data_IF_890559294959
#
_entry.id   IF_890559294959
#
_cell.length_a   1.000
_cell.length_b   1.000
_cell.length_c   1.000
_cell.angle_alpha   90.00
_cell.angle_beta   90.00
_cell.angle_gamma   90.00
#
_symmetry.space_group_name_H-M   'P 1'
#
loop_
_entity.id
_entity.type
_entity.pdbx_description
1 polymer ?
#
# COMPACT_ATOMS: atom_id res chain seq x y z
N UNK A 1 -4.82 22.82 -3.14
CA UNK A 1 -5.50 22.74 -1.66
C UNK A 1 -6.93 22.32 -1.87
N UNK A 2 -8.04 22.00 -2.77
CA UNK A 2 -9.16 21.90 -3.29
C UNK A 2 -8.94 19.92 -3.21
N UNK A 3 -8.07 19.65 -4.02
CA UNK A 3 -7.85 18.11 -3.67
C UNK A 3 -7.71 17.32 -2.48
N UNK A 4 -6.80 17.57 -1.95
CA UNK A 4 -6.50 17.15 -0.51
C UNK A 4 -7.70 17.13 0.09
N UNK A 5 -8.63 18.30 0.40
CA UNK A 5 -9.97 18.27 0.72
C UNK A 5 -11.16 17.02 0.39
N UNK A 6 -10.76 17.24 -0.89
CA UNK A 6 -11.60 16.24 -1.20
C UNK A 6 -11.33 15.07 -1.65
N UNK A 7 -10.18 14.42 -1.26
CA UNK A 7 -9.64 13.16 -0.53
C UNK A 7 -10.08 12.97 0.92
N UNK A 8 -9.62 13.63 1.38
CA UNK A 8 -10.53 13.65 2.85
C UNK A 8 -11.77 13.33 3.27
N UNK A 9 -12.34 14.06 2.50
CA UNK A 9 -13.91 13.64 2.25
C UNK A 9 -14.52 12.23 2.00
N UNK A 10 -14.01 11.91 0.66
CA UNK A 10 -14.13 10.95 0.27
C UNK A 10 -13.72 9.73 0.97
N UNK A 11 -12.52 9.57 2.01
CA UNK A 11 -12.07 8.50 2.64
C UNK A 11 -13.05 8.20 4.03
N UNK A 12 -12.71 8.83 4.98
CA UNK A 12 -13.19 8.83 6.39
C UNK A 12 -14.88 8.55 6.50
N UNK A 13 -15.57 9.45 6.05
CA UNK A 13 -17.09 9.79 5.97
C UNK A 13 -17.44 8.27 5.30
N UNK A 14 -17.41 7.98 4.62
CA UNK A 14 -17.73 6.56 3.73
C UNK A 14 -17.44 5.74 4.03
N UNK A 15 -16.53 5.33 5.11
CA UNK A 15 -15.88 4.11 5.81
C UNK A 15 -16.93 4.02 6.87
N UNK A 16 -16.90 5.14 7.33
CA UNK A 16 -17.64 5.32 8.50
C UNK A 16 -19.53 4.85 8.01
N UNK A 17 -19.85 5.40 7.10
CA UNK A 17 -21.08 5.22 6.56
C UNK A 17 -21.50 3.50 5.89
N UNK A 18 -20.36 3.51 5.54
CA UNK A 18 -20.47 1.59 5.13
C UNK A 18 -20.29 0.68 6.46
N UNK A 19 -19.48 1.06 7.65
CA UNK A 19 -19.47 0.52 8.39
C UNK A 19 -20.30 0.44 9.34
N UNK A 20 -21.52 1.62 9.23
CA UNK A 20 -22.51 1.60 10.31
C UNK A 20 -23.64 0.85 9.61
N UNK A 21 -23.92 0.76 8.06
CA UNK A 21 -24.60 0.04 6.94
C UNK A 21 -24.60 -1.09 7.72
N UNK A 22 -23.40 -1.66 7.37
CA UNK A 22 -22.89 -3.64 7.41
C UNK A 22 -23.42 -3.54 9.16
N UNK A 23 -23.01 -2.86 10.25
CA UNK A 23 -23.80 -3.09 11.14
C UNK A 23 -25.39 -3.41 11.30
N UNK A 24 -26.20 -2.24 10.70
CA UNK A 24 -27.64 -2.59 10.71
C UNK A 24 -28.13 -3.68 9.94
N UNK A 25 -26.94 -4.15 8.78
CA UNK A 25 -27.83 -5.21 7.96
C UNK A 25 -27.18 -6.51 8.48
N UNK A 26 -26.54 -6.76 9.82
CA UNK A 26 -26.12 -8.08 10.19
C UNK A 26 -24.80 -8.39 9.84
N UNK A 27 -24.11 -7.73 9.04
CA UNK A 27 -22.98 -8.28 8.11
C UNK A 27 -22.13 -8.48 9.49
N UNK A 28 -21.45 -9.62 9.50
CA UNK A 28 -20.42 -10.47 10.22
C UNK A 28 -18.89 -9.75 10.36
N UNK A 29 -18.51 -9.31 8.89
CA UNK A 29 -17.04 -9.09 9.07
C UNK A 29 -16.75 -7.67 7.75
N UNK A 30 -16.01 -6.84 8.18
CA UNK A 30 -15.74 -5.65 7.57
C UNK A 30 -14.05 -5.44 7.36
N UNK A 31 -13.70 -5.77 6.27
CA UNK A 31 -11.88 -5.27 5.68
C UNK A 31 -12.06 -4.04 4.98
N UNK A 32 -11.17 -3.24 5.32
CA UNK A 32 -11.33 -1.92 4.76
C UNK A 32 -9.98 -1.52 4.58
N UNK A 33 -9.41 -0.64 3.71
CA UNK A 33 -7.95 -0.22 3.08
C UNK A 33 -7.53 0.95 3.85
N UNK A 34 -6.70 0.92 5.24
CA UNK A 34 -5.90 1.59 5.84
C UNK A 34 -4.63 1.72 4.89
N UNK A 35 -3.15 2.41 5.63
CA UNK A 35 -2.31 3.01 4.78
C UNK A 35 -0.74 2.53 5.19
N UNK A 36 0.14 2.34 5.22
CA UNK A 36 1.31 2.83 5.44
C UNK A 36 1.76 3.98 6.09
N UNK A 37 1.12 4.81 5.61
CA UNK A 37 1.41 6.40 5.79
C UNK A 37 1.09 6.67 7.72
N UNK A 38 -0.05 5.94 7.56
CA UNK A 38 -0.73 6.28 9.36
C UNK A 38 0.74 6.18 10.24
N UNK A 39 1.83 5.32 9.90
CA UNK A 39 3.11 5.57 10.55
C UNK A 39 4.12 7.09 10.60
N UNK A 40 3.63 7.56 10.15
CA UNK A 40 4.18 8.93 10.02
C UNK A 40 5.67 9.16 9.93
N UNK A 41 6.41 9.83 10.72
CA UNK A 41 7.60 9.96 10.97
C UNK A 41 8.21 9.19 12.04
N UNK A 42 7.50 8.18 12.64
CA UNK A 42 8.35 7.12 13.49
C UNK A 42 9.24 6.68 12.52
N UNK A 43 10.86 6.53 13.25
CA UNK A 43 11.72 6.30 12.52
C UNK A 43 12.21 4.79 12.61
N UNK A 44 11.90 4.32 12.95
CA UNK A 44 12.19 2.54 13.41
C UNK A 44 11.55 1.79 12.23
N UNK A 45 12.72 0.82 11.82
CA UNK A 45 12.22 -0.07 11.04
C UNK A 45 12.48 -1.16 11.67
N UNK A 46 11.69 -3.05 11.11
CA UNK A 46 10.83 -2.64 10.07
C UNK A 46 9.24 -1.63 10.75
N UNK A 47 8.26 -1.04 10.34
CA UNK A 47 6.94 -0.83 10.98
C UNK A 47 6.67 -1.43 11.56
N UNK A 48 6.32 -1.54 12.41
CA UNK A 48 5.21 -2.42 13.69
C UNK A 48 3.75 -1.97 13.98
N UNK A 49 2.98 -2.83 13.90
CA UNK A 49 1.18 -2.06 14.42
C UNK A 49 1.71 -1.44 15.90
N UNK A 50 1.28 -0.61 16.40
CA UNK A 50 1.50 0.39 17.82
C UNK A 50 2.10 1.05 17.98
N UNK A 51 3.19 1.52 17.10
CA UNK A 51 4.52 1.95 17.20
C UNK A 51 4.48 2.98 15.86
N UNK A 52 2.84 4.21 15.78
CA UNK A 52 3.10 4.93 14.73
C UNK A 52 3.42 6.33 15.53
N UNK A 53 4.54 7.39 14.70
CA UNK A 53 4.74 8.63 14.83
C UNK A 53 3.37 9.35 14.83
N UNK A 54 3.67 10.72 14.20
CA UNK A 54 3.32 12.04 14.14
C UNK A 54 2.70 11.51 12.87
N UNK A 55 1.36 11.86 12.13
CA UNK A 55 0.85 12.03 10.68
C UNK A 55 1.43 13.17 9.73
N UNK A 56 1.65 12.75 9.12
CA UNK A 56 2.50 13.56 7.79
C UNK A 56 1.49 14.55 6.77
N UNK A 57 0.41 14.11 6.88
CA UNK A 57 -0.80 14.02 5.66
C UNK A 57 -1.85 14.27 5.98
N UNK A 58 -2.86 15.06 5.41
CA UNK A 58 -4.53 14.92 6.03
C UNK A 58 -4.75 12.96 5.46
N UNK A 59 -4.30 12.98 4.53
CA UNK A 59 -5.00 11.20 4.15
C UNK A 59 -4.19 10.48 4.99
N UNK A 60 -3.44 10.63 5.94
CA UNK A 60 -3.07 9.28 6.94
C UNK A 60 -3.43 9.74 7.90
N UNK A 61 -4.08 11.09 8.41
CA UNK A 61 -5.22 11.72 9.14
C UNK A 61 -6.35 10.27 9.32
N UNK A 62 -7.09 10.79 7.74
CA UNK A 62 -8.27 9.42 7.45
C UNK A 62 -8.31 8.28 8.08
N UNK A 63 -6.77 8.01 7.13
CA UNK A 63 -6.61 6.40 7.27
C UNK A 63 -6.66 6.12 8.70
N UNK A 64 -5.89 6.70 9.81
CA UNK A 64 -5.93 6.29 11.32
C UNK A 64 -7.58 6.67 11.74
N UNK A 65 -8.21 7.36 11.34
CA UNK A 65 -9.57 7.72 12.03
C UNK A 65 -10.37 6.14 11.32
N UNK A 66 -10.02 6.07 10.11
CA UNK A 66 -10.78 4.36 9.73
C UNK A 66 -10.51 3.20 10.81
N UNK A 67 -9.26 3.36 11.33
CA UNK A 67 -8.75 2.31 12.00
C UNK A 67 -9.77 2.51 13.50
N UNK A 68 -9.22 3.85 14.05
CA UNK A 68 -10.37 4.13 14.85
C UNK A 68 -11.88 3.90 15.55
N UNK A 69 -12.69 3.76 13.95
CA UNK A 69 -13.69 3.43 13.94
C UNK A 69 -13.96 2.24 13.75
N UNK A 70 -13.49 1.33 12.70
CA UNK A 70 -13.15 -0.41 13.48
C UNK A 70 -12.96 -0.53 14.11
N UNK A 71 -12.22 -0.25 15.09
CA UNK A 71 -11.84 -0.87 16.63
C UNK A 71 -13.29 -0.50 17.64
N UNK A 72 -13.98 0.67 17.30
CA UNK A 72 -14.95 1.06 18.14
C UNK A 72 -16.31 0.21 17.65
N UNK A 73 -16.39 -0.13 16.38
CA UNK A 73 -17.63 -1.16 15.71
C UNK A 73 -17.23 -2.62 16.09
N UNK A 74 -16.29 -2.78 16.54
CA UNK A 74 -16.19 -3.94 17.33
C UNK A 74 -16.10 -4.13 18.87
N UNK A 75 -15.53 -3.18 19.74
CA UNK A 75 -16.05 -3.29 20.98
C UNK A 75 -17.38 -2.91 20.93
N UNK A 76 -17.95 -1.63 20.16
CA UNK A 76 -19.21 -1.34 20.73
C UNK A 76 -20.44 -1.96 20.27
N UNK A 77 -20.38 -3.24 19.04
CA UNK A 77 -20.99 -3.55 18.64
C UNK A 77 -21.15 -4.90 17.99
N UNK A 78 -19.88 -5.35 18.13
CA UNK A 78 -19.36 -7.35 17.86
C UNK A 78 -19.22 -7.17 16.39
N UNK A 79 -18.99 -5.71 14.95
CA UNK A 79 -18.61 -5.81 14.21
C UNK A 79 -17.11 -6.27 13.98
N UNK A 80 -16.88 -7.70 13.55
CA UNK A 80 -15.37 -8.20 13.33
C UNK A 80 -14.94 -6.93 12.14
N UNK A 81 -14.28 -6.40 12.36
CA UNK A 81 -13.44 -5.06 11.58
C UNK A 81 -11.48 -5.16 11.14
N UNK A 82 -11.40 -5.33 10.31
CA UNK A 82 -9.83 -5.47 9.48
C UNK A 82 -9.41 -4.16 9.18
N UNK A 83 -8.74 -3.27 9.61
CA UNK A 83 -7.61 -2.59 8.75
C UNK A 83 -6.27 -2.73 8.41
N UNK A 84 -6.18 -2.85 7.06
CA UNK A 84 -5.40 -3.29 5.75
C UNK A 84 -4.50 -2.09 5.77
N UNK A 85 -2.95 -2.08 6.78
CA UNK A 85 -2.46 -1.14 5.74
C UNK A 85 -1.06 -1.81 5.03
N UNK A 86 -2.03 -1.12 3.93
CA UNK A 86 -0.98 -2.06 2.52
C UNK A 86 0.31 -0.79 2.38
N UNK A 87 1.22 -1.47 1.62
CA UNK A 87 2.61 -1.04 1.54
C UNK A 87 2.66 -1.21 -0.08
N UNK A 88 3.02 -0.31 -0.59
CA UNK A 88 3.49 0.06 -1.77
C UNK A 88 3.13 -0.85 -3.04
N UNK A 89 1.72 -1.13 -3.07
CA UNK A 89 1.25 -2.20 -3.78
C UNK A 89 1.24 -1.56 -5.53
N UNK A 90 1.97 -2.50 -5.40
CA UNK A 90 1.93 -2.67 -7.78
C UNK A 90 1.01 -4.06 -8.05
N UNK A 91 0.68 -3.88 -9.62
CA UNK A 91 0.49 -5.05 -10.24
C UNK A 91 -0.16 -4.85 -11.67
N UNK A 92 -1.19 -5.67 -12.21
CA UNK A 92 -1.50 -5.46 -13.64
C UNK A 92 -2.65 -4.34 -13.47
N UNK A 93 -2.84 -3.98 -14.36
CA UNK A 93 -4.13 -2.85 -14.26
C UNK A 93 -4.13 -1.60 -13.54
N UNK A 94 -2.79 -1.58 -12.51
CA UNK A 94 -2.83 -0.28 -12.12
C UNK A 94 -2.38 1.24 -13.13
N UNK A 95 -2.91 2.38 -13.11
CA UNK A 95 -3.10 3.33 -13.90
C UNK A 95 -1.95 3.87 -14.02
N UNK A 96 -0.82 4.13 -14.99
CA UNK A 96 0.04 4.65 -15.08
C UNK A 96 -0.37 5.84 -15.13
N UNK A 97 -1.18 6.25 -16.02
CA UNK A 97 -1.73 7.76 -15.70
C UNK A 97 -2.14 9.14 -14.95
N UNK A 98 -2.59 8.23 -13.40
CA UNK A 98 -3.84 8.89 -12.40
C UNK A 98 -2.80 10.07 -11.85
N UNK A 99 -3.44 10.64 -11.09
CA UNK A 99 -2.50 11.87 -10.85
C UNK A 99 -1.34 11.40 -9.16
N UNK A 100 -1.74 10.02 -9.13
CA UNK A 100 -1.16 9.80 -7.98
C UNK A 100 -1.06 8.54 -8.62
N UNK A 101 -0.05 8.19 -9.69
CA UNK A 101 0.41 6.94 -10.35
C UNK A 101 1.59 6.74 -9.59
N UNK A 102 1.55 5.26 -9.51
CA UNK A 102 2.66 4.97 -8.58
C UNK A 102 4.04 4.53 -9.53
N UNK A 103 5.35 4.63 -9.17
CA UNK A 103 6.12 4.57 -9.64
C UNK A 103 6.68 3.84 -10.93
N UNK A 104 6.01 2.44 -10.12
CA UNK A 104 6.40 1.11 -11.30
C UNK A 104 5.65 1.15 -12.22
N UNK A 105 3.83 1.47 -12.50
CA UNK A 105 3.35 1.43 -13.91
C UNK A 105 4.37 2.76 -14.33
N UNK A 106 4.26 4.14 -14.00
CA UNK A 106 4.78 5.23 -14.21
C UNK A 106 5.71 5.11 -15.30
N UNK A 107 6.92 4.13 -14.71
CA UNK A 107 8.41 4.00 -15.01
C UNK A 107 8.12 3.14 -16.37
N UNK A 108 7.32 1.86 -16.43
CA UNK A 108 6.98 1.12 -17.39
C UNK A 108 6.66 1.79 -18.63
N UNK A 109 5.41 2.43 -18.42
CA UNK A 109 5.00 3.57 -19.31
C UNK A 109 6.36 4.26 -20.46
N UNK A 110 6.87 4.59 -19.47
CA UNK A 110 8.18 5.78 -19.66
C UNK A 110 9.11 4.74 -20.55
N UNK A 111 9.58 4.02 -19.93
CA UNK A 111 10.27 3.26 -20.51
C UNK A 111 10.02 2.48 -22.30
N UNK A 112 8.45 2.12 -21.80
CA UNK A 112 8.21 1.42 -23.31
C UNK A 112 8.11 2.48 -24.29
N UNK A 113 7.60 3.49 -24.25
CA UNK A 113 7.52 4.96 -25.18
C UNK A 113 9.07 5.15 -25.78
N UNK A 114 10.24 4.73 -25.06
CA UNK A 114 11.73 5.01 -25.44
C UNK A 114 11.96 6.51 -24.29
N UNK A 115 11.41 6.95 -23.41
CA UNK A 115 11.65 8.09 -22.80
C UNK A 115 12.02 7.58 -21.43
N UNK A 116 13.24 8.60 -20.83
CA UNK A 116 14.15 8.71 -20.08
C UNK A 116 13.04 8.86 -18.36
N UNK A 117 12.79 8.18 -17.48
CA UNK A 117 12.10 8.42 -16.22
C UNK A 117 12.92 9.30 -15.67
N UNK A 118 12.07 10.18 -14.67
CA UNK A 118 12.72 11.07 -13.54
C UNK A 118 12.62 10.26 -12.43
N UNK A 119 13.93 9.99 -11.88
CA UNK A 119 13.84 9.20 -10.12
C UNK A 119 14.23 10.44 -9.61
N UNK A 120 13.59 10.94 -8.46
CA UNK A 120 13.27 12.22 -7.69
C UNK A 120 14.65 11.85 -6.65
N UNK A 121 15.73 12.56 -5.95
CA UNK A 121 16.94 12.39 -5.27
C UNK A 121 17.84 11.11 -5.79
N UNK A 122 18.94 10.75 -5.15
CA UNK A 122 19.57 9.67 -5.92
C UNK A 122 19.62 8.61 -6.14
N UNK A 123 17.93 7.84 -5.85
CA UNK A 123 17.39 6.64 -6.35
C UNK A 123 17.48 5.69 -5.16
N UNK A 124 18.51 5.97 -4.00
CA UNK A 124 18.62 5.26 -2.96
C UNK A 124 17.82 4.83 -1.54
N UNK A 125 16.12 5.89 -2.07
CA UNK A 125 15.23 5.45 -1.15
C UNK A 125 14.64 3.99 -1.50
N UNK A 126 14.10 3.22 -0.25
CA UNK A 126 13.95 2.09 -0.92
C UNK A 126 12.01 2.35 0.03
N UNK A 127 11.44 0.91 -0.42
CA UNK A 127 10.16 0.73 -0.58
C UNK A 127 10.06 -0.96 0.29
N UNK A 128 8.72 -1.17 0.93
CA UNK A 128 8.71 -2.44 0.75
C UNK A 128 7.04 -2.68 -0.60
N UNK A 129 7.63 -2.97 -1.54
CA UNK A 129 6.71 -3.38 -2.85
C UNK A 129 5.95 -4.63 -2.77
N UNK A 130 4.48 -4.65 -2.65
CA UNK A 130 3.74 -5.56 -2.40
C UNK A 130 3.00 -6.24 -3.43
N UNK A 131 3.04 -7.24 -3.99
CA UNK A 131 2.46 -7.55 -5.25
C UNK A 131 1.17 -7.66 -5.32
N UNK A 132 0.02 -7.43 -6.20
CA UNK A 132 -1.21 -6.64 -5.65
C UNK A 132 -1.94 -9.03 -5.69
N UNK A 133 -1.76 -9.78 -5.27
CA UNK A 133 -2.31 -10.93 -5.49
C UNK A 133 -2.22 -11.50 -4.37
N UNK A 134 -0.66 -10.84 -3.35
CA UNK A 134 -0.74 -10.95 -2.12
C UNK A 134 -1.65 -10.03 -1.74
N UNK A 135 -1.60 -8.82 -2.09
CA UNK A 135 -3.22 -8.37 -1.38
C UNK A 135 -4.30 -8.34 -1.25
N UNK A 136 -4.91 -9.23 -2.35
CA UNK A 136 -5.93 -10.09 -2.95
C UNK A 136 -6.25 -10.75 -1.40
N UNK A 137 -5.29 -11.63 -1.30
CA UNK A 137 -4.71 -12.81 -0.71
C UNK A 137 -5.48 -12.72 1.13
N UNK A 138 -4.14 -11.46 1.41
CA UNK A 138 -4.32 -10.73 2.71
C UNK A 138 -6.08 -10.50 2.68
N UNK A 139 -6.81 -10.00 1.93
CA UNK A 139 -8.02 -9.33 2.25
C UNK A 139 -9.38 -10.86 1.92
N UNK A 140 -8.88 -11.96 1.51
CA UNK A 140 -10.05 -13.01 2.05
C UNK A 140 -9.18 -13.61 3.40
N UNK A 141 -8.10 -13.73 3.21
CA UNK A 141 -7.78 -14.66 4.58
C UNK A 141 -8.51 -13.44 6.11
N UNK A 142 -8.35 -11.99 5.89
CA UNK A 142 -9.12 -11.00 6.62
C UNK A 142 -10.76 -11.93 7.21
N UNK A 143 -11.37 -11.73 5.57
CA UNK A 143 -12.84 -12.70 5.64
C UNK A 143 -13.03 -13.74 6.58
N UNK A 144 -11.61 -14.61 6.69
CA UNK A 144 -12.19 -15.49 6.77
C UNK A 144 -11.39 -15.53 8.81
N UNK A 145 -10.52 -14.88 9.02
CA UNK A 145 -10.07 -15.13 10.54
C UNK A 145 -10.61 -14.90 11.26
N UNK A 146 -10.50 -15.54 12.38
CA UNK A 146 -11.33 -15.09 13.58
C UNK A 146 -12.07 -13.98 14.42
N UNK A 147 -12.62 -14.18 14.94
CA UNK A 147 -13.65 -13.34 16.20
C UNK A 147 -12.04 -11.88 16.45
N UNK A 148 -11.58 -13.01 17.15
CA UNK A 148 -10.83 -12.62 18.31
C UNK A 148 -9.21 -12.08 17.43
N UNK A 149 -9.19 -11.91 16.28
CA UNK A 149 -8.96 -10.88 15.37
C UNK A 149 -9.05 -9.82 14.92
N UNK A 150 -10.26 -9.08 14.96
CA UNK A 150 -11.74 -8.13 14.82
C UNK A 150 -10.85 -6.84 15.90
N UNK A 151 -11.01 -5.99 15.02
CA UNK A 151 -11.15 -4.62 15.89
C UNK A 151 -9.94 -4.10 15.55
N UNK A 152 -8.62 -4.81 14.93
CA UNK A 152 -7.35 -4.27 14.30
C UNK A 152 -6.99 -3.91 13.20
N UNK A 153 -5.63 -3.19 13.14
CA UNK A 153 -5.31 -2.99 12.03
C UNK A 153 -4.15 -4.12 11.86
N UNK A 154 -3.64 -4.41 10.50
CA UNK A 154 -2.83 -5.79 10.23
C UNK A 154 -1.75 -4.83 9.01
N UNK A 155 -0.16 -4.90 9.05
CA UNK A 155 0.48 -4.78 7.81
C UNK A 155 0.43 -5.54 6.92
N UNK A 156 -0.14 -5.32 5.92
CA UNK A 156 0.15 -6.31 4.43
C UNK A 156 1.32 -5.98 3.30
N UNK A 157 2.25 -6.20 3.60
CA UNK A 157 3.16 -6.06 2.84
C UNK A 157 4.15 -7.60 2.19
N UNK A 158 5.21 -7.59 1.79
CA UNK A 158 5.80 -8.63 1.35
C UNK A 158 6.95 -8.74 2.52
N UNK A 159 7.26 -8.08 3.41
CA UNK A 159 8.53 -7.57 4.24
C UNK A 159 9.78 -7.57 3.95
N UNK A 160 9.89 -7.50 2.41
CA UNK A 160 11.18 -6.69 2.05
C UNK A 160 11.33 -5.82 2.02
N UNK A 161 12.82 -5.15 1.39
CA UNK A 161 13.18 -4.01 0.83
C UNK A 161 13.64 -3.72 -0.20
N UNK A 162 13.56 -2.93 -1.60
CA UNK A 162 13.33 -2.67 -2.83
C UNK A 162 13.88 -1.31 -3.00
N UNK A 163 15.26 -0.83 -3.37
CA UNK A 163 15.70 0.45 -3.85
C UNK A 163 14.81 0.50 -5.12
N UNK A 164 14.54 1.95 -5.53
CA UNK A 164 14.11 2.54 -6.69
C UNK A 164 15.26 2.36 -7.47
N UNK A 165 16.44 2.90 -7.36
CA UNK A 165 17.54 2.45 -8.50
C UNK A 165 17.64 1.24 -9.05
N UNK A 166 17.57 0.25 -8.40
CA UNK A 166 17.62 -1.40 -8.54
C UNK A 166 16.67 -1.54 -9.15
N UNK A 167 15.22 -1.25 -8.74
CA UNK A 167 13.97 -1.50 -9.39
C UNK A 167 13.60 -0.64 -10.94
N UNK A 168 14.39 0.33 -10.87
CA UNK A 168 14.47 1.23 -12.12
C UNK A 168 15.47 -0.18 -13.47
N UNK A 169 16.54 -0.53 -12.85
CA UNK A 169 17.67 -1.21 -13.71
C UNK A 169 16.74 -2.87 -14.46
N UNK A 170 16.06 -3.09 -13.16
CA UNK A 170 15.58 -4.64 -13.60
C UNK A 170 14.36 -4.11 -14.34
N UNK A 171 13.90 -3.06 -14.59
CA UNK A 171 12.50 -2.69 -15.22
C UNK A 171 13.24 -2.43 -16.68
N UNK A 172 14.54 -1.86 -16.95
CA UNK A 172 15.30 -1.77 -18.03
C UNK A 172 15.45 -3.31 -18.61
N UNK A 173 16.17 -3.96 -17.59
CA UNK A 173 16.83 -5.19 -18.05
C UNK A 173 15.72 -5.70 -18.96
N UNK A 174 14.57 -6.20 -17.78
CA UNK A 174 13.28 -6.96 -18.26
C UNK A 174 12.55 -6.21 -19.78
N UNK A 175 12.59 -5.20 -20.41
CA UNK A 175 12.26 -4.73 -21.19
C UNK A 175 13.45 -4.82 -22.54
N UNK A 176 14.15 -5.21 -22.29
CA UNK A 176 15.04 -4.73 -23.58
C UNK A 176 15.71 -3.98 -23.49
N UNK A 177 15.86 -2.75 -23.08
CA UNK A 177 16.10 -1.21 -22.42
C UNK A 177 17.61 -0.83 -22.30
N UNK A 178 18.09 -0.34 -22.74
CA UNK A 178 19.47 0.31 -21.82
C UNK A 178 18.97 2.16 -21.61
N UNK A 179 18.20 2.32 -20.86
CA UNK A 179 18.13 3.94 -20.72
C UNK A 179 18.24 4.80 -19.36
N UNK A 180 18.63 5.31 -19.62
CA UNK A 180 19.54 6.34 -18.09
C UNK A 180 18.61 7.10 -17.55
N UNK A 181 18.46 7.06 -16.29
CA UNK A 181 17.29 8.07 -15.62
C UNK A 181 18.17 9.36 -15.66
N UNK A 182 16.70 10.36 -15.68
CA UNK A 182 17.11 11.53 -15.20
C UNK A 182 16.86 11.55 -14.11
N UNK A 183 17.61 12.08 -13.15
CA UNK A 183 17.66 12.89 -11.50
C UNK A 183 17.10 14.34 -11.43
N UNK A 184 16.28 13.99 -10.50
CA UNK A 184 15.83 15.34 -9.73
C UNK A 184 16.28 15.59 -8.42
N UNK A 185 15.39 16.83 -8.14
CA UNK A 185 15.94 17.15 -6.69
C UNK A 185 15.00 16.03 -5.47
N UNK A 186 14.92 16.11 -4.71
CA UNK A 186 14.92 15.16 -3.31
C UNK A 186 13.40 16.01 -3.29
N UNK A 187 12.41 14.99 -2.94
CA UNK A 187 10.66 15.50 -2.89
C UNK A 187 10.90 15.54 -1.59
N UNK A 188 10.53 16.86 -1.12
CA UNK A 188 10.07 17.59 0.08
C UNK A 188 9.10 16.16 1.16
N UNK A 189 9.47 15.90 2.12
CA UNK A 189 8.39 15.03 2.84
C UNK A 189 8.33 13.46 2.84
N UNK A 190 9.36 12.96 1.78
CA UNK A 190 9.43 11.51 1.47
C UNK A 190 10.14 10.98 2.36
N UNK A 191 9.76 10.11 2.68
CA UNK A 191 10.28 9.31 3.69
C UNK A 191 11.39 7.90 2.97
N UNK A 192 12.54 8.30 3.45
CA UNK A 192 13.61 8.04 2.72
C UNK A 192 13.52 5.97 2.63
N UNK A 193 13.46 5.38 3.36
CA UNK A 193 13.16 4.42 3.58
C UNK A 193 11.29 3.61 4.07
N UNK A 194 10.93 2.55 4.06
CA UNK A 194 9.77 1.90 4.10
C UNK A 194 9.56 0.42 4.07
N UNK A 195 9.63 -0.31 5.15
CA UNK A 195 9.46 -2.30 4.91
C UNK A 195 8.38 -2.25 6.81
N UNK A 196 8.05 -3.01 6.32
CA UNK A 196 7.18 -3.57 7.45
C UNK A 196 7.34 -4.96 8.31
N UNK A 197 6.83 -4.81 9.58
CA UNK A 197 7.20 -6.32 10.20
C UNK A 197 5.24 -6.62 9.90
N UNK A 198 5.66 -8.00 9.17
CA UNK A 198 4.08 -8.81 9.20
C UNK A 198 4.28 -9.94 10.02
N UNK A 199 4.49 -9.77 10.84
CA UNK A 199 4.73 -11.38 11.82
C UNK A 199 2.52 -10.99 12.33
N UNK A 200 2.31 -10.24 12.72
CA UNK A 200 0.76 -9.84 12.99
C UNK A 200 0.20 -10.58 12.21
N UNK A 201 -0.31 -10.17 11.10
CA UNK A 201 -0.58 -10.75 9.65
C UNK A 201 -0.54 -12.16 9.63
N UNK A 202 0.63 -12.86 9.68
CA UNK A 202 1.38 -13.68 9.19
C UNK A 202 0.44 -15.17 10.77
N UNK A 203 0.49 -14.22 11.89
CA UNK A 203 -0.05 -14.99 13.36
C UNK A 203 -1.69 -15.03 13.19
N UNK A 204 -1.79 -14.23 12.98
CA UNK A 204 -3.46 -13.55 13.19
C UNK A 204 -4.35 -14.08 11.98
N UNK A 205 -4.26 -13.62 10.74
CA UNK A 205 -4.59 -13.69 9.67
C UNK A 205 -4.21 -15.19 8.73
N UNK A 206 -3.10 -15.63 9.57
CA UNK A 206 -2.39 -16.93 8.70
C UNK A 206 -1.84 -16.13 6.76
N UNK A 207 -1.89 -14.79 6.94
CA UNK A 207 -0.97 -14.25 5.56
C UNK A 207 0.47 -14.59 5.29
N UNK A 208 0.19 -15.16 4.41
CA UNK A 208 1.89 -15.64 4.18
C UNK A 208 2.14 -15.31 2.19
N UNK A 209 2.44 -14.17 2.21
CA UNK A 209 2.95 -13.73 0.44
C UNK A 209 3.39 -14.70 -0.16
N UNK A 210 2.86 -15.31 -1.31
CA UNK A 210 3.94 -15.81 -1.76
C UNK A 210 4.40 -15.51 -3.38
N UNK A 211 4.13 -14.56 -3.29
CA UNK A 211 4.70 -13.30 -4.67
C UNK A 211 5.95 -12.43 -3.70
N UNK A 212 7.03 -12.55 -4.01
CA UNK A 212 8.17 -11.82 -3.97
C UNK A 212 8.06 -10.53 -4.91
N UNK A 213 9.03 -9.68 -4.69
CA UNK A 213 9.01 -8.60 -5.79
C UNK A 213 9.26 -8.83 -7.04
N UNK A 214 10.69 -9.49 -7.38
CA UNK A 214 10.99 -10.10 -8.45
C UNK A 214 10.15 -10.91 -9.61
N UNK A 215 9.10 -11.80 -8.89
CA UNK A 215 8.00 -12.85 -9.65
C UNK A 215 6.73 -11.43 -9.77
N UNK A 216 6.83 -10.86 -8.88
CA UNK A 216 5.25 -9.95 -9.16
C UNK A 216 5.80 -8.49 -10.03
N UNK A 217 7.33 -8.23 -10.15
CA UNK A 217 7.18 -7.70 -10.95
C UNK A 217 7.11 -8.45 -12.78
N UNK A 218 7.82 -9.19 -12.48
CA UNK A 218 7.53 -9.98 -14.17
C UNK A 218 6.02 -9.53 -14.00
N UNK A 219 5.40 -10.19 -13.53
CA UNK A 219 3.78 -10.89 -14.16
C UNK A 219 3.49 -9.32 -14.77
N UNK A 220 4.10 -8.30 -13.67
CA UNK A 220 3.44 -7.05 -14.02
C UNK A 220 3.85 -6.47 -15.35
N UNK A 221 5.08 -6.45 -15.67
CA UNK A 221 5.58 -6.14 -17.26
C UNK A 221 4.82 -7.06 -18.14
N UNK A 222 4.71 -8.37 -18.06
CA UNK A 222 4.39 -8.72 -18.96
C UNK A 222 2.89 -8.67 -19.34
N UNK A 223 2.26 -8.22 -18.24
CA UNK A 223 0.95 -7.49 -18.19
C UNK A 223 1.15 -6.60 -19.07
N UNK A 224 1.56 -5.34 -18.70
CA UNK A 224 2.17 -4.11 -19.31
C UNK A 224 2.49 -4.23 -20.98
N UNK A 225 3.01 -4.68 -21.46
CA UNK A 225 3.82 -5.49 -22.67
C UNK A 225 2.31 -5.86 -23.62
N UNK A 226 1.29 -6.16 -22.88
CA UNK A 226 0.50 -6.42 -23.98
C UNK A 226 -0.78 -5.95 -23.71
N UNK A 227 -0.89 -4.66 -22.93
CA UNK A 227 -2.43 -3.54 -22.56
C UNK A 227 -1.90 -1.96 -22.61
N UNK A 228 -0.10 -1.85 -22.45
CA UNK A 228 -0.15 -0.41 -23.25
C UNK A 228 0.44 -0.41 -24.53
#
# INVERSE_FOLDING_TARGET
>A
TTEIYTLSLHDALPILNMMEAARQNGVKKFVFASSSSVYGDHPVLPKVEGQEGNLLSPYALTKRVDEEYGKLYYKLYGLDTYGMRYFNVFGKRQDPNGAYAAVIPKFLKQLMADEAPTINGDGKQSRDFTYVENVVEANLKACLAPHEAGGQAFNIAYGGREYLIDIYYDMCKALGKDIEPNFGPDRAGDIKHSNADISKAKKLLGYDPDYDFKKGLELAIDWYKKNL
#
